data_IF_610274010313
#
_entry.id   IF_610274010313
#
_cell.length_a   1.000
_cell.length_b   1.000
_cell.length_c   1.000
_cell.angle_alpha   90.00
_cell.angle_beta   90.00
_cell.angle_gamma   90.00
#
_symmetry.space_group_name_H-M   'P 1'
#
loop_
_entity.id
_entity.type
_entity.pdbx_description
1 polymer ?
#
# COMPACT_ATOMS: atom_id res chain seq x y z
N UNK A 1 3.82 11.78 10.68
CA UNK A 1 3.87 11.53 9.57
C UNK A 1 2.00 11.80 9.28
N UNK A 2 1.35 12.42 8.76
CA UNK A 2 0.16 12.43 8.65
C UNK A 2 -0.60 11.68 7.15
N UNK A 3 -1.32 10.82 7.53
CA UNK A 3 -1.28 9.99 6.16
C UNK A 3 -2.71 9.83 6.45
N UNK A 4 -3.35 10.87 7.35
CA UNK A 4 -5.08 10.81 6.86
C UNK A 4 -5.96 11.13 5.69
N UNK A 5 -6.48 10.74 4.97
CA UNK A 5 -7.27 10.98 3.94
C UNK A 5 -6.31 10.62 2.90
N UNK A 6 -5.07 9.72 2.46
CA UNK A 6 -4.19 9.16 1.80
C UNK A 6 -5.00 7.59 1.14
N UNK A 7 -5.17 7.52 0.20
CA UNK A 7 -5.94 7.00 -0.51
C UNK A 7 -4.68 5.38 -1.10
N UNK A 8 -3.48 5.92 -0.85
CA UNK A 8 -2.06 4.91 -1.24
C UNK A 8 -1.58 5.61 -2.52
N UNK A 9 -1.07 4.60 -3.42
CA UNK A 9 0.03 4.74 -4.67
C UNK A 9 0.47 4.08 -5.04
N UNK A 10 2.14 4.19 -4.76
CA UNK A 10 3.42 3.27 -5.54
C UNK A 10 3.93 2.70 -4.67
N UNK A 11 4.49 1.31 -4.40
CA UNK A 11 5.43 1.07 -3.53
C UNK A 11 6.37 1.21 -3.44
N UNK A 12 6.85 2.04 -4.08
CA UNK A 12 8.17 2.41 -4.54
C UNK A 12 8.41 3.62 -3.81
N UNK A 13 7.17 4.49 -3.42
CA UNK A 13 7.13 5.75 -2.53
C UNK A 13 7.27 5.47 -1.03
N UNK A 14 6.59 4.46 -0.93
CA UNK A 14 6.27 3.87 0.46
C UNK A 14 7.49 3.07 0.48
N UNK A 15 8.06 2.70 -0.10
CA UNK A 15 9.43 1.94 0.04
C UNK A 15 10.27 3.17 0.57
N UNK A 16 10.41 4.32 -0.74
CA UNK A 16 11.48 5.11 -0.69
C UNK A 16 11.16 5.74 1.08
N UNK A 17 10.10 6.10 1.68
CA UNK A 17 9.96 6.55 3.04
C UNK A 17 10.14 5.79 3.94
N UNK A 18 10.11 4.57 3.81
CA UNK A 18 9.89 3.66 5.14
C UNK A 18 11.72 3.46 4.78
N UNK A 19 12.49 3.92 4.24
CA UNK A 19 13.77 3.88 4.24
C UNK A 19 14.57 4.91 4.64
N UNK A 20 13.97 5.77 5.42
CA UNK A 20 14.37 7.07 6.38
C UNK A 20 13.30 6.38 7.40
N UNK A 21 13.05 5.67 8.10
CA UNK A 21 12.17 5.35 9.09
C UNK A 21 12.87 3.85 9.80
N UNK A 22 13.36 3.12 9.02
CA UNK A 22 14.36 1.86 9.37
C UNK A 22 16.17 2.21 9.68
N UNK A 23 16.53 1.65 10.91
CA UNK A 23 17.78 1.98 10.89
C UNK A 23 18.65 0.63 10.47
N UNK A 24 17.94 -0.37 9.80
CA UNK A 24 18.54 -1.98 9.50
C UNK A 24 17.59 -2.31 7.75
N UNK A 25 18.70 -2.80 7.29
CA UNK A 25 17.71 -3.44 6.19
C UNK A 25 16.60 -4.31 6.31
N UNK A 26 15.71 -4.23 5.54
CA UNK A 26 14.20 -4.92 5.60
C UNK A 26 13.94 -5.24 4.06
N UNK A 27 12.70 -5.88 4.22
CA UNK A 27 12.17 -6.04 3.35
C UNK A 27 10.19 -5.90 3.36
N UNK A 28 10.01 -4.59 2.74
CA UNK A 28 8.70 -3.97 2.74
C UNK A 28 7.24 -5.23 2.59
N UNK A 29 7.76 -6.02 1.52
CA UNK A 29 6.37 -6.56 1.10
C UNK A 29 6.88 -8.26 1.36
N UNK A 30 6.04 -8.65 1.07
CA UNK A 30 6.31 -10.41 0.83
C UNK A 30 6.26 -10.46 -1.14
N UNK A 31 6.61 -11.47 -1.42
CA UNK A 31 6.52 -12.07 -2.55
C UNK A 31 5.00 -11.84 -3.24
N UNK A 32 4.83 -11.03 -4.41
CA UNK A 32 3.32 -10.58 -4.79
C UNK A 32 2.38 -11.93 -5.65
N UNK A 33 1.74 -12.06 -4.75
CA UNK A 33 1.09 -13.43 -5.21
C UNK A 33 0.15 -13.06 -6.74
N UNK A 34 0.26 -13.91 -7.44
CA UNK A 34 -0.57 -13.84 -8.89
C UNK A 34 -1.50 -15.28 -8.75
N UNK A 35 -2.74 -15.10 -9.49
CA UNK A 35 -3.38 -15.99 -10.15
C UNK A 35 -2.83 -17.24 -10.82
N UNK A 36 -2.31 -16.47 -11.86
CA UNK A 36 -1.81 -17.62 -13.16
C UNK A 36 -0.08 -17.00 -13.63
N UNK A 37 0.12 -17.35 -14.52
CA UNK A 37 1.42 -17.02 -15.10
C UNK A 37 1.54 -16.16 -15.87
N UNK A 38 0.08 -15.90 -16.93
CA UNK A 38 -0.57 -14.74 -17.64
C UNK A 38 -1.83 -14.38 -17.11
N UNK A 39 -1.55 -14.01 -15.59
CA UNK A 39 -2.70 -13.14 -14.89
C UNK A 39 -2.22 -11.86 -15.33
N UNK A 40 -0.52 -11.06 -15.46
CA UNK A 40 -0.02 -9.41 -15.78
C UNK A 40 -0.64 -9.78 -17.29
N UNK A 41 -0.83 -10.18 -18.60
CA UNK A 41 -1.34 -10.42 -19.69
C UNK A 41 -2.72 -10.17 -19.98
N UNK A 42 -3.53 -10.53 -18.78
CA UNK A 42 -5.30 -10.23 -19.01
C UNK A 42 -5.34 -8.80 -18.42
N UNK A 43 -4.26 -7.88 -18.31
CA UNK A 43 -4.51 -6.86 -18.05
C UNK A 43 -4.83 -6.05 -19.56
N UNK A 44 -5.99 -5.48 -19.34
CA UNK A 44 -6.59 -4.46 -20.82
C UNK A 44 -5.32 -3.43 -21.30
N UNK A 45 -4.27 -4.49 -21.90
CA UNK A 45 -3.04 -3.73 -22.71
C UNK A 45 -3.78 -2.10 -23.72
N UNK A 46 -4.46 -2.46 -24.17
CA UNK A 46 -5.11 -1.90 -25.12
C UNK A 46 -5.98 -1.37 -25.01
N UNK A 47 -6.73 -0.80 -23.63
CA UNK A 47 -7.91 -0.75 -23.82
C UNK A 47 -8.54 1.15 -23.63
N UNK A 48 -9.27 1.59 -23.79
CA UNK A 48 -9.26 3.36 -23.95
C UNK A 48 -7.82 3.93 -24.78
N UNK A 49 -7.34 3.11 -26.21
CA UNK A 49 -6.29 3.43 -26.83
C UNK A 49 -7.09 3.88 -27.80
N UNK A 50 -6.27 5.06 -28.55
CA UNK A 50 -6.93 5.49 -29.78
C UNK A 50 -6.27 5.05 -30.70
N UNK A 51 -6.11 5.14 -31.96
CA UNK A 51 -5.81 4.76 -32.88
C UNK A 51 -4.53 4.86 -33.45
N UNK A 52 -4.09 5.91 -32.99
CA UNK A 52 -2.25 6.07 -32.85
C UNK A 52 -2.01 5.16 -31.89
N UNK A 53 -2.18 4.98 -30.68
CA UNK A 53 -1.86 5.01 -29.75
C UNK A 53 -2.07 3.49 -29.57
N UNK A 54 -3.00 2.45 -30.42
CA UNK A 54 -3.06 0.94 -30.67
C UNK A 54 -2.04 0.52 -31.52
N UNK A 55 -1.90 1.18 -32.71
CA UNK A 55 -0.74 1.23 -33.62
C UNK A 55 0.47 1.20 -33.29
N UNK A 56 0.64 2.35 -31.91
CA UNK A 56 2.19 1.96 -31.23
C UNK A 56 2.23 0.98 -30.37
N UNK A 57 1.30 0.57 -29.53
CA UNK A 57 1.22 -0.37 -28.41
C UNK A 57 0.97 -1.66 -29.03
N UNK A 58 0.45 -1.71 -30.34
CA UNK A 58 0.82 -3.47 -31.21
C UNK A 58 2.06 -3.48 -31.64
N UNK A 59 2.82 -2.39 -31.96
CA UNK A 59 4.24 -2.85 -32.11
C UNK A 59 5.37 -2.97 -31.11
N UNK A 60 4.93 -2.27 -29.74
CA UNK A 60 5.51 -3.06 -28.29
C UNK A 60 4.91 -4.07 -27.59
N UNK A 61 3.87 -4.40 -28.57
CA UNK A 61 3.30 -5.87 -27.71
C UNK A 61 4.15 -6.74 -27.47
N UNK A 62 5.26 -7.50 -28.35
CA UNK A 62 5.97 -8.27 -27.97
C UNK A 62 7.21 -7.91 -26.76
N UNK A 63 7.31 -6.90 -26.64
CA UNK A 63 8.15 -6.40 -25.63
C UNK A 63 7.65 -6.38 -24.26
N UNK A 64 6.24 -6.06 -24.08
CA UNK A 64 5.52 -6.35 -23.14
C UNK A 64 5.12 -7.49 -22.93
N UNK A 65 5.01 -8.43 -23.46
CA UNK A 65 4.24 -10.17 -23.52
C UNK A 65 5.62 -10.76 -23.01
N UNK A 66 6.83 -10.53 -23.48
CA UNK A 66 7.86 -10.89 -22.75
C UNK A 66 8.26 -10.23 -21.33
N UNK A 67 7.87 -8.77 -21.23
CA UNK A 67 8.33 -8.47 -20.69
C UNK A 67 7.37 -9.03 -19.00
N UNK A 68 6.13 -8.91 -19.47
CA UNK A 68 5.63 -9.60 -18.16
C UNK A 68 5.37 -10.66 -18.39
N UNK A 69 5.73 -11.74 -18.83
CA UNK A 69 6.08 -13.52 -19.12
C UNK A 69 7.41 -13.61 -18.35
N UNK A 70 8.20 -12.83 -18.26
CA UNK A 70 9.49 -13.18 -17.76
C UNK A 70 9.88 -12.26 -16.03
N UNK A 71 8.67 -11.83 -16.05
CA UNK A 71 8.49 -10.99 -15.20
C UNK A 71 7.60 -12.06 -13.70
N UNK A 72 6.78 -13.25 -13.98
CA UNK A 72 6.37 -14.05 -13.66
C UNK A 72 7.27 -15.10 -13.02
N UNK A 73 6.58 -15.88 -12.01
CA UNK A 73 7.40 -17.47 -12.10
C UNK A 73 6.49 -18.19 -10.74
N UNK A 74 6.91 -19.60 -11.10
CA UNK A 74 6.35 -20.41 -9.80
C UNK A 74 7.18 -20.76 -9.00
N UNK A 75 6.93 -20.65 -7.57
CA UNK A 75 7.12 -21.59 -6.48
C UNK A 75 6.41 -22.01 -5.39
N UNK A 76 6.85 -23.27 -4.95
CA UNK A 76 5.80 -23.85 -3.73
C UNK A 76 4.33 -23.76 -4.71
N UNK A 77 3.85 -24.55 -5.85
CA UNK A 77 2.68 -24.18 -6.79
C UNK A 77 1.68 -22.76 -6.95
N UNK A 78 2.35 -21.95 -6.24
CA UNK A 78 2.18 -20.77 -6.44
C UNK A 78 2.96 -19.79 -7.46
N UNK A 79 2.09 -19.34 -7.93
CA UNK A 79 2.72 -17.73 -9.12
C UNK A 79 2.51 -16.61 -8.52
N UNK A 80 4.02 -16.17 -8.69
CA UNK A 80 4.08 -14.62 -8.08
C UNK A 80 4.93 -13.67 -9.14
N UNK A 81 4.65 -12.68 -8.99
CA UNK A 81 5.38 -11.33 -9.85
C UNK A 81 6.28 -10.89 -9.24
N UNK A 82 7.32 -10.33 -10.37
CA UNK A 82 8.63 -9.91 -9.52
C UNK A 82 8.74 -8.19 -9.39
N UNK A 83 8.45 -7.91 -7.87
CA UNK A 83 8.54 -6.17 -7.68
C UNK A 83 10.28 -5.90 -7.36
N UNK A 84 10.08 -4.75 -6.82
CA UNK A 84 11.51 -3.96 -6.43
C UNK A 84 11.30 -4.26 -4.78
N UNK A 85 9.78 -3.93 -4.28
CA UNK A 85 9.50 -4.01 -2.53
C UNK A 85 9.41 -5.19 -2.19
N UNK A 86 9.72 -6.46 -3.00
CA UNK A 86 9.68 -7.98 -2.20
C UNK A 86 11.26 -7.80 -2.24
N UNK A 87 12.23 -7.31 -2.56
CA UNK A 87 13.67 -7.13 -2.13
C UNK A 87 13.86 -6.64 -1.10
N UNK A 88 15.18 -7.12 -0.32
CA UNK A 88 15.60 -6.22 0.85
C UNK A 88 16.23 -4.76 0.22
N UNK A 89 16.10 -3.87 0.91
CA UNK A 89 15.65 -2.15 0.61
C UNK A 89 17.09 -2.62 1.72
N UNK A 90 17.95 -1.38 1.63
CA UNK A 90 18.96 -0.49 2.34
C UNK A 90 17.99 0.67 2.76
N UNK A 91 18.56 1.25 4.58
CA UNK A 91 18.03 1.85 4.65
C UNK A 91 19.29 3.26 4.35
N UNK A 92 18.27 4.82 4.27
CA UNK A 92 19.16 6.07 3.83
C UNK A 92 19.92 6.21 4.72
N UNK A 93 21.32 7.32 4.72
CA UNK A 93 21.90 7.56 5.24
C UNK A 93 21.24 8.48 6.45
N UNK A 94 20.40 9.28 6.09
CA UNK A 94 20.13 9.78 6.93
C UNK A 94 18.47 9.56 8.11
N UNK A 95 18.66 8.80 8.43
CA UNK A 95 17.62 7.75 8.79
C UNK A 95 16.76 8.64 10.41
N UNK A 96 15.97 8.79 10.26
CA UNK A 96 14.93 9.31 11.30
C UNK A 96 15.15 8.40 13.14
N UNK A 97 16.13 9.47 13.99
CA UNK A 97 16.34 8.28 15.33
C UNK A 97 15.55 8.68 16.01
N UNK A 98 14.10 9.85 16.21
CA UNK A 98 13.36 9.58 17.00
C UNK A 98 11.80 8.94 16.72
N UNK A 99 11.16 8.90 17.88
CA UNK A 99 9.82 8.12 17.88
C UNK A 99 9.06 8.91 16.51
N UNK A 100 8.56 8.20 16.17
CA UNK A 100 7.64 8.46 14.53
C UNK A 100 5.62 8.28 15.56
N UNK A 101 5.13 9.35 15.04
CA UNK A 101 4.07 9.14 15.38
C UNK A 101 3.29 9.06 14.23
N UNK A 102 2.38 8.43 13.38
CA UNK A 102 1.56 8.28 12.41
C UNK A 102 0.06 8.57 12.18
N UNK A 103 -0.57 9.51 12.38
CA UNK A 103 -2.05 9.93 12.17
C UNK A 103 -2.54 9.38 10.80
N UNK A 104 -3.72 8.26 11.12
CA UNK A 104 -4.67 7.00 10.53
C UNK A 104 -5.72 7.28 10.43
N UNK A 105 -6.59 7.18 9.55
CA UNK A 105 -8.59 7.59 9.70
C UNK A 105 -8.64 6.61 8.28
N UNK A 106 -10.00 5.98 8.59
CA UNK A 106 -10.84 5.34 7.24
C UNK A 106 -10.39 5.40 5.67
N UNK A 107 -10.21 6.53 5.72
CA UNK A 107 -9.11 7.17 3.94
C UNK A 107 -7.61 6.95 3.87
N UNK A 108 -7.06 6.60 4.77
CA UNK A 108 -6.12 5.96 4.78
C UNK A 108 -5.91 4.39 4.12
N UNK A 109 -6.10 4.22 2.71
CA UNK A 109 -6.61 2.99 2.06
C UNK A 109 -4.87 2.35 1.16
N UNK A 110 -5.24 1.25 0.80
CA UNK A 110 -4.36 0.77 -0.08
C UNK A 110 -2.65 0.56 0.43
N UNK A 111 -1.64 1.22 -0.30
CA UNK A 111 -0.29 1.39 -0.39
C UNK A 111 0.19 2.04 1.42
N UNK A 112 -0.54 2.78 1.73
CA UNK A 112 -0.98 3.55 2.97
C UNK A 112 -1.16 2.90 3.86
N UNK A 113 -1.92 1.53 3.99
CA UNK A 113 -2.16 0.20 4.61
C UNK A 113 -1.33 -0.71 4.62
N UNK A 114 -0.33 -0.71 3.50
CA UNK A 114 0.67 -1.70 3.60
C UNK A 114 1.78 -0.72 4.43
N UNK A 115 1.56 0.35 4.53
CA UNK A 115 2.77 1.12 4.96
C UNK A 115 2.36 1.41 6.27
N UNK A 116 1.77 1.42 6.88
CA UNK A 116 1.46 1.81 8.19
C UNK A 116 1.11 0.16 9.28
N UNK A 117 0.43 -0.85 8.45
CA UNK A 117 0.81 -2.59 8.82
C UNK A 117 1.79 -2.74 8.95
N UNK A 118 3.06 -2.44 8.23
CA UNK A 118 4.60 -2.48 8.41
C UNK A 118 5.18 -1.97 9.19
N UNK A 119 5.07 -0.34 9.94
CA UNK A 119 5.50 0.33 10.58
C UNK A 119 5.34 -0.10 11.90
N UNK A 120 3.73 -0.45 12.48
CA UNK A 120 2.75 -1.20 13.39
C UNK A 120 3.68 -2.70 13.54
N UNK A 121 3.81 -3.78 12.37
CA UNK A 121 4.48 -5.13 13.40
C UNK A 121 6.25 -4.61 13.27
N UNK A 122 7.15 -3.91 12.87
CA UNK A 122 7.81 -3.32 13.35
C UNK A 122 8.75 -2.82 14.57
N UNK A 123 7.22 -1.91 14.90
CA UNK A 123 7.14 -1.49 16.65
C UNK A 123 8.07 -0.17 15.61
N UNK A 124 8.21 0.15 14.67
CA UNK A 124 8.64 1.79 14.47
C UNK A 124 8.12 3.01 14.65
N UNK A 125 6.80 2.85 14.63
CA UNK A 125 5.84 4.12 15.05
C UNK A 125 4.67 3.67 15.83
N UNK A 126 4.28 4.84 16.18
CA UNK A 126 2.66 4.78 17.33
C UNK A 126 1.73 4.99 16.16
N UNK A 127 0.74 4.44 15.55
CA UNK A 127 -0.15 4.85 15.04
C UNK A 127 -1.53 5.02 15.99
N UNK A 128 -1.91 6.35 15.60
CA UNK A 128 -2.72 7.67 16.36
C UNK A 128 -4.03 7.61 14.82
N UNK A 129 -5.16 7.66 16.01
CA UNK A 129 -6.70 7.63 15.15
C UNK A 129 -7.80 6.93 14.97
N UNK A 130 -8.30 6.24 13.96
CA UNK A 130 -8.68 5.56 13.18
C UNK A 130 -8.56 4.47 12.54
N UNK A 131 -9.25 3.16 12.48
CA UNK A 131 -8.87 2.13 11.86
C UNK A 131 -8.70 2.35 10.20
N UNK A 132 -7.38 2.34 9.69
CA UNK A 132 -7.96 2.01 8.14
C UNK A 132 -8.61 1.47 7.02
N UNK A 133 -9.26 2.47 6.02
CA UNK A 133 -9.90 1.66 5.30
C UNK A 133 -9.14 0.51 4.66
N UNK A 134 -8.10 0.43 4.12
CA UNK A 134 -7.46 -0.63 3.43
C UNK A 134 -7.26 -1.64 4.39
N UNK A 135 -7.44 -3.11 3.83
CA UNK A 135 -6.72 -4.36 5.18
C UNK A 135 -5.76 -4.62 5.44
N UNK A 136 -5.44 -4.47 6.80
CA UNK A 136 -3.91 -4.65 7.56
C UNK A 136 -3.08 -5.90 6.70
N UNK A 137 -3.68 -6.57 5.99
CA UNK A 137 -3.39 -7.99 5.70
C UNK A 137 -3.05 -7.98 4.39
N UNK A 138 -2.69 -7.14 3.30
CA UNK A 138 -2.31 -6.54 2.71
C UNK A 138 -3.83 -5.65 1.13
N UNK A 139 -3.92 -5.67 -0.05
CA UNK A 139 -4.05 -5.40 -0.66
C UNK A 139 -4.37 -6.38 -1.92
N UNK A 140 -5.54 -5.95 -3.18
CA UNK A 140 -5.40 -6.29 -4.56
C UNK A 140 -5.22 -5.83 -5.37
N UNK A 141 -4.27 -5.32 -5.65
CA UNK A 141 -3.91 -4.21 -6.55
C UNK A 141 -3.01 -4.08 -8.00
N UNK A 142 -2.64 -3.36 -8.63
CA UNK A 142 -1.35 -3.43 -9.73
C UNK A 142 -1.82 -3.77 -10.90
N UNK A 143 -2.29 -5.03 -10.76
CA UNK A 143 -3.21 -5.86 -12.20
C UNK A 143 -4.19 -5.77 -12.18
N UNK A 144 -4.95 -5.14 -13.02
CA UNK A 144 -6.60 -5.59 -13.07
C UNK A 144 -7.02 -6.01 -14.32
N UNK A 145 -7.88 -6.97 -14.30
CA UNK A 145 -9.04 -7.59 -15.22
C UNK A 145 -10.31 -7.05 -15.52
N UNK A 146 -10.24 -5.89 -16.64
CA UNK A 146 -11.90 -5.06 -16.37
C UNK A 146 -12.80 -6.43 -16.90
N UNK A 147 -13.70 -6.37 -16.59
CA UNK A 147 -14.55 -6.80 -16.97
C UNK A 147 -16.27 -6.08 -17.23
N UNK A 148 -16.57 -5.70 -18.71
CA UNK A 148 -18.05 -4.77 -19.18
C UNK A 148 -19.11 -6.08 -18.49
N UNK A 149 -20.48 -5.31 -17.73
CA UNK A 149 -21.09 -6.40 -17.80
C UNK A 149 -21.83 -6.20 -18.73
N UNK A 150 -22.85 -7.64 -19.22
CA UNK A 150 -23.62 -7.58 -20.10
C UNK A 150 -24.90 -6.62 -20.14
N UNK A 151 -25.76 -6.17 -19.21
CA UNK A 151 -27.07 -5.99 -18.85
C UNK A 151 -26.40 -4.29 -18.61
N UNK A 152 -25.91 -3.69 -17.86
CA UNK A 152 -25.73 -2.70 -17.73
C UNK A 152 -24.51 -1.71 -17.78
N UNK A 153 -23.65 -2.11 -18.64
CA UNK A 153 -22.50 -1.76 -19.39
C UNK A 153 -21.53 -1.35 -18.75
N UNK A 154 -21.63 -1.92 -16.98
CA UNK A 154 -20.56 -1.01 -16.10
C UNK A 154 -19.18 -2.10 -16.36
N UNK A 155 -18.13 -1.04 -16.27
CA UNK A 155 -17.13 -1.99 -16.31
C UNK A 155 -16.70 -2.11 -14.95
N UNK A 156 -16.46 -3.56 -14.61
CA UNK A 156 -15.73 -4.14 -12.92
C UNK A 156 -14.43 -4.23 -13.14
N UNK A 157 -13.53 -3.53 -12.54
CA UNK A 157 -11.97 -3.79 -12.08
C UNK A 157 -11.59 -4.58 -11.13
N UNK A 158 -11.26 -6.00 -11.72
CA UNK A 158 -11.43 -6.70 -10.54
C UNK A 158 -9.32 -7.39 -10.90
N UNK A 159 -8.83 -7.01 -9.23
CA UNK A 159 -7.14 -7.03 -9.07
C UNK A 159 -6.90 -8.07 -8.93
N UNK A 160 -6.01 -8.31 -9.46
CA UNK A 160 -5.21 -10.16 -10.10
C UNK A 160 -4.13 -10.31 -9.38
N UNK A 161 -3.36 -9.08 -8.35
CA UNK A 161 -2.34 -9.17 -7.81
C UNK A 161 -2.34 -9.00 -6.46
N UNK A 162 -2.36 -10.25 -5.53
CA UNK A 162 -2.16 -9.86 -4.12
C UNK A 162 -0.54 -9.07 -3.40
N UNK A 163 -0.63 -7.82 -2.93
CA UNK A 163 -0.20 -7.60 -2.64
C UNK A 163 0.24 -7.63 -0.91
N UNK A 164 1.06 -8.12 0.42
CA UNK A 164 1.02 -8.00 1.25
C UNK A 164 2.04 -7.64 1.88
N UNK A 165 1.71 -6.72 3.52
CA UNK A 165 2.98 -5.88 3.67
C UNK A 165 3.80 -7.57 4.39
N UNK A 166 5.55 -7.44 4.64
CA UNK A 166 6.06 -8.04 5.23
C UNK A 166 5.91 -8.91 6.31
N UNK A 167 4.93 -8.61 7.12
CA UNK A 167 4.07 -9.13 8.67
C UNK A 167 3.56 -10.80 8.64
N UNK A 168 3.69 -11.02 9.85
CA UNK A 168 3.04 -11.82 10.44
C UNK A 168 1.20 -11.92 10.07
N UNK A 169 0.97 -12.46 9.62
CA UNK A 169 -0.45 -12.22 8.84
C UNK A 169 -1.88 -12.11 10.15
N UNK A 170 -2.34 -11.67 10.19
CA UNK A 170 -3.50 -11.80 11.54
C UNK A 170 -4.14 -12.20 11.60
N UNK A 171 -5.53 -11.97 10.02
CA UNK A 171 -6.38 -12.99 9.48
C UNK A 171 -7.47 -12.46 10.30
N UNK A 172 -7.55 -11.08 10.89
CA UNK A 172 -8.64 -10.33 11.10
C UNK A 172 -9.31 -9.69 10.38
N UNK A 173 -9.22 -9.67 9.67
CA UNK A 173 -10.43 -9.22 8.26
C UNK A 173 -10.39 -7.48 8.67
N UNK A 174 -9.50 -7.00 9.34
CA UNK A 174 -9.81 -5.47 9.59
C UNK A 174 -8.77 -4.64 8.84
N UNK A 175 -9.41 -3.50 9.17
CA UNK A 175 -7.48 -2.59 8.80
C UNK A 175 -6.89 -2.53 9.44
N UNK A 176 -5.99 -1.85 9.58
CA UNK A 176 -4.73 -1.61 10.36
C UNK A 176 -5.23 -0.44 11.93
N UNK A 177 -5.33 -1.49 12.81
CA UNK A 177 -6.35 -0.70 14.10
C UNK A 177 -5.38 0.63 14.63
N UNK A 178 -5.16 1.94 15.17
CA UNK A 178 -4.37 2.38 15.99
C UNK A 178 -3.99 1.90 17.17
N UNK A 179 -3.39 1.81 17.39
CA UNK A 179 -2.33 1.79 18.50
C UNK A 179 -3.03 2.54 19.65
N UNK A 180 -2.96 3.94 19.37
CA UNK A 180 -3.91 4.92 19.83
C UNK A 180 -5.12 5.08 19.55
N UNK A 181 -6.07 5.30 19.98
CA UNK A 181 -7.57 5.31 19.73
C UNK A 181 -7.86 7.12 19.73
N UNK A 182 -7.97 7.59 18.67
CA UNK A 182 -8.71 8.67 18.82
C UNK A 182 -9.48 9.21 17.56
N UNK A 183 -11.13 9.35 18.03
CA UNK A 183 -11.78 9.98 16.78
C UNK A 183 -12.16 10.80 16.78
N UNK A 184 -12.01 11.62 15.69
CA UNK A 184 -12.64 13.13 16.09
C UNK A 184 -14.44 13.45 15.66
N UNK A 185 -14.76 14.08 16.65
CA UNK A 185 -16.23 14.41 16.86
C UNK A 185 -16.49 15.38 15.61
N UNK A 186 -18.36 15.35 15.59
CA UNK A 186 -18.95 16.74 14.79
C UNK A 186 -18.75 17.71 15.38
N UNK A 187 -18.23 17.98 16.36
CA UNK A 187 -17.85 19.48 16.85
C UNK A 187 -16.79 19.74 16.97
N UNK A 188 -15.50 19.08 16.86
CA UNK A 188 -14.35 19.06 16.77
C UNK A 188 -14.42 19.33 15.49
N UNK A 189 -14.99 19.15 14.11
CA UNK A 189 -15.29 19.70 13.38
C UNK A 189 -15.59 21.11 12.75
N UNK A 190 -16.34 21.58 13.70
CA UNK A 190 -17.58 22.54 13.60
C UNK A 190 -16.34 23.71 14.52
N UNK A 191 -15.66 23.40 15.33
CA UNK A 191 -14.69 23.98 16.11
C UNK A 191 -13.58 23.99 15.27
N UNK A 192 -13.13 23.54 14.25
CA UNK A 192 -12.07 23.12 13.89
C UNK A 192 -10.70 22.47 14.64
N UNK A 193 -10.92 21.65 15.66
CA UNK A 193 -9.89 21.23 16.32
C UNK A 193 -10.01 19.76 15.84
N UNK A 194 -8.16 19.68 15.75
CA UNK A 194 -7.84 18.17 15.91
C UNK A 194 -7.36 17.14 16.70
N UNK A 195 -8.12 16.47 17.28
CA UNK A 195 -8.03 15.79 18.71
C UNK A 195 -7.04 15.11 18.60
N UNK A 196 -6.64 14.36 16.96
CA UNK A 196 -5.60 12.96 17.09
C UNK A 196 -4.23 13.93 17.53
N UNK A 197 -4.00 14.83 16.46
CA UNK A 197 -2.97 15.50 16.67
C UNK A 197 -2.33 16.72 18.04
N UNK A 198 -3.53 16.94 18.67
CA UNK A 198 -3.43 17.51 19.79
C UNK A 198 -2.78 16.73 21.04
N UNK A 199 -3.40 15.15 21.17
CA UNK A 199 -3.23 14.26 21.11
C UNK A 199 -1.68 14.15 21.39
N UNK A 200 -0.91 13.77 19.99
CA UNK A 200 0.35 13.71 19.60
C UNK A 200 1.18 14.64 20.16
N UNK A 201 0.96 16.07 20.21
CA UNK A 201 1.89 17.18 20.33
C UNK A 201 1.92 17.01 22.05
N UNK A 202 0.47 16.61 22.79
CA UNK A 202 0.64 16.68 24.10
C UNK A 202 1.59 15.75 24.84
N UNK A 203 1.77 14.37 24.07
CA UNK A 203 2.73 13.20 24.27
C UNK A 203 4.26 13.54 23.77
N UNK A 204 3.89 14.14 22.78
CA UNK A 204 5.78 14.93 22.56
C UNK A 204 6.37 15.87 23.65
N UNK A 205 5.20 16.78 24.01
CA UNK A 205 5.59 17.50 24.87
C UNK A 205 5.59 16.95 26.33
N UNK A 206 5.21 15.86 27.01
CA UNK A 206 5.48 15.39 28.40
C UNK A 206 7.12 14.52 28.16
N UNK A 207 7.40 14.08 26.81
CA UNK A 207 8.66 13.50 26.19
C UNK A 207 9.75 14.75 26.71
N UNK A 208 9.23 15.99 26.14
CA UNK A 208 10.45 17.32 26.70
C UNK A 208 10.80 17.72 28.28
N UNK A 209 9.77 16.87 29.05
CA UNK A 209 10.09 17.56 30.46
C UNK A 209 10.71 16.40 30.78
N UNK A 210 11.93 16.69 31.61
CA UNK A 210 12.92 15.75 32.22
C UNK A 210 12.17 15.09 33.31
#
# INVERSE_FOLDING_TARGET
IDIRNNYGGSLEEINNLYSYLSSEPYTLIKPSQVISKSSPLKTNYFRKSGFLQYAFKTLMYPAFFFGQTFSTYKKDGKFYYKTRADKVSKPKNDVFKGKVFVLINGSSFSASSILTSKLKNDKKAVLVGEETGGANDGTVAGFYSFQTLPNSKIDLPIGVLLVQPNITFTDTKKGVVPDVKVSETMEDILEKKDPQLDWITTEIDKEKRP
#
